data_IF_645557440577
#
_entry.id   IF_645557440577
#
_cell.length_a   1.000
_cell.length_b   1.000
_cell.length_c   1.000
_cell.angle_alpha   90.00
_cell.angle_beta   90.00
_cell.angle_gamma   90.00
#
_symmetry.space_group_name_H-M   'P 1'
#
loop_
_entity.id
_entity.type
_entity.pdbx_description
1 polymer ?
#
# COMPACT_ATOMS: atom_id res chain seq x y z
N UNK A 1 -5.93 21.12 -0.88
CA UNK A 1 -7.09 20.10 -1.18
C UNK A 1 -6.44 18.95 -1.40
N UNK A 2 -7.51 17.87 -0.63
CA UNK A 2 -7.31 16.62 -0.54
C UNK A 2 -7.62 15.56 -2.08
N UNK A 3 -6.59 14.92 -1.74
CA UNK A 3 -6.50 13.96 -3.04
C UNK A 3 -7.97 13.00 -2.74
N UNK A 4 -8.14 12.25 -4.13
CA UNK A 4 -9.20 10.94 -3.83
C UNK A 4 -8.39 9.78 -3.26
N UNK A 5 -7.06 9.31 -3.23
CA UNK A 5 -6.79 8.06 -2.21
C UNK A 5 -6.87 8.88 -0.90
N UNK A 6 -6.28 9.76 -0.31
CA UNK A 6 -6.52 10.22 1.19
C UNK A 6 -8.02 10.39 1.32
N UNK A 7 -8.88 10.32 0.62
CA UNK A 7 -10.45 10.33 1.04
C UNK A 7 -10.92 9.01 1.34
N UNK A 8 -10.53 8.04 -0.18
CA UNK A 8 -10.50 6.78 -0.03
C UNK A 8 -10.27 6.02 1.36
N UNK A 9 -8.76 6.57 1.66
CA UNK A 9 -8.18 6.04 2.88
C UNK A 9 -9.28 6.23 4.23
N UNK A 10 -9.40 7.41 4.59
CA UNK A 10 -10.34 7.84 5.44
C UNK A 10 -11.43 7.25 5.36
N UNK A 11 -12.16 6.92 4.30
CA UNK A 11 -13.39 6.19 4.35
C UNK A 11 -12.74 4.65 4.32
N UNK A 12 -11.77 3.75 4.71
CA UNK A 12 -11.32 2.38 4.92
C UNK A 12 -11.03 2.01 3.61
N UNK A 13 -11.23 2.64 2.59
CA UNK A 13 -11.10 2.16 1.14
C UNK A 13 -9.84 2.33 0.35
N UNK A 14 -9.28 1.17 -0.38
CA UNK A 14 -8.06 1.50 -1.14
C UNK A 14 -8.84 1.01 -2.81
N UNK A 15 -7.65 1.88 -3.64
CA UNK A 15 -8.23 1.53 -5.24
C UNK A 15 -8.23 0.27 -5.60
N UNK A 16 -9.24 -0.74 -6.08
CA UNK A 16 -9.04 -1.84 -6.77
C UNK A 16 -8.14 -2.44 -7.65
N UNK A 17 -6.79 -1.58 -7.70
CA UNK A 17 -5.98 -1.76 -8.64
C UNK A 17 -4.46 -1.96 -8.27
N UNK A 18 -3.70 -3.10 -8.80
CA UNK A 18 -2.18 -2.89 -8.47
C UNK A 18 -1.38 -1.73 -9.12
N UNK A 19 -1.10 -1.17 -7.62
CA UNK A 19 -0.87 0.36 -7.71
C UNK A 19 -0.21 0.76 -6.24
N UNK A 20 0.77 2.13 -6.63
CA UNK A 20 1.16 2.62 -5.58
C UNK A 20 0.59 4.16 -5.70
N UNK A 21 -0.04 4.51 -4.98
CA UNK A 21 -0.70 5.69 -4.47
C UNK A 21 -0.43 6.63 -3.37
N UNK A 22 0.29 7.77 -3.65
CA UNK A 22 0.78 8.89 -2.82
C UNK A 22 -0.39 9.90 -2.44
N UNK A 23 -0.19 10.21 -1.50
CA UNK A 23 -1.28 11.10 -0.42
C UNK A 23 -1.22 12.97 -1.39
N UNK A 24 -0.22 12.78 -2.31
CA UNK A 24 0.14 14.02 -3.04
C UNK A 24 -0.97 13.86 -4.10
N UNK A 25 -1.32 12.81 -4.71
CA UNK A 25 -2.42 12.61 -5.86
C UNK A 25 -1.51 12.02 -6.79
N UNK A 26 0.06 11.83 -6.55
CA UNK A 26 0.25 10.60 -7.91
C UNK A 26 0.18 9.63 -7.48
N UNK A 27 0.41 8.74 -8.73
CA UNK A 27 0.43 6.93 -8.63
C UNK A 27 0.92 6.60 -9.86
N UNK A 28 1.71 5.36 -9.49
CA UNK A 28 2.18 3.96 -10.40
C UNK A 28 1.36 2.59 -10.31
N UNK A 29 1.37 2.20 -11.40
CA UNK A 29 1.51 1.17 -11.59
C UNK A 29 2.10 -0.22 -10.60
N UNK A 30 1.52 -1.00 -9.68
CA UNK A 30 2.63 -2.01 -9.30
C UNK A 30 2.47 -2.62 -10.00
N UNK A 31 3.89 -3.82 -10.33
CA UNK A 31 3.65 -4.70 -11.41
C UNK A 31 4.72 -6.19 -10.65
N UNK A 32 3.90 -7.44 -10.53
CA UNK A 32 4.24 -8.10 -9.65
C UNK A 32 4.55 -9.60 -10.17
N UNK A 33 5.16 -10.48 -9.41
CA UNK A 33 5.27 -11.65 -10.32
C UNK A 33 4.93 -12.78 -8.88
N UNK A 34 4.16 -13.84 -10.13
CA UNK A 34 3.66 -15.05 -8.99
C UNK A 34 2.91 -14.84 -7.92
N UNK A 35 1.98 -13.56 -7.89
CA UNK A 35 1.19 -13.32 -7.50
C UNK A 35 1.47 -13.25 -6.22
N UNK A 36 0.78 -14.07 -5.06
CA UNK A 36 1.06 -14.38 -3.29
C UNK A 36 2.41 -14.79 -3.15
N UNK A 37 3.40 -15.43 -4.09
CA UNK A 37 4.08 -15.67 -3.73
C UNK A 37 5.05 -14.50 -4.26
N UNK A 38 4.84 -13.13 -4.62
CA UNK A 38 5.93 -12.00 -4.62
C UNK A 38 7.18 -12.10 -5.12
N UNK A 39 7.33 -13.47 -6.19
CA UNK A 39 8.45 -13.90 -6.56
C UNK A 39 9.17 -12.35 -7.33
N UNK A 40 8.77 -11.29 -7.74
CA UNK A 40 9.26 -10.05 -7.89
C UNK A 40 8.48 -8.92 -7.33
N UNK A 41 8.92 -7.83 -7.57
CA UNK A 41 7.87 -6.12 -7.56
C UNK A 41 8.42 -5.06 -7.82
N UNK A 42 7.85 -4.57 -9.37
CA UNK A 42 8.47 -3.53 -9.38
C UNK A 42 7.23 -2.34 -9.51
N UNK A 43 7.94 -1.08 -10.31
CA UNK A 43 7.06 0.16 -10.12
C UNK A 43 6.53 0.24 -11.54
N UNK A 44 5.85 0.21 -12.43
CA UNK A 44 5.04 0.63 -13.20
C UNK A 44 5.18 2.11 -14.08
N UNK A 45 4.24 1.97 -15.18
CA UNK A 45 3.97 3.96 -15.45
C UNK A 45 2.88 4.35 -14.28
N UNK A 46 2.80 6.30 -14.66
CA UNK A 46 2.30 6.39 -13.83
C UNK A 46 1.13 6.09 -14.26
N UNK A 47 0.04 6.49 -13.10
CA UNK A 47 -1.44 6.21 -13.24
C UNK A 47 -1.92 7.25 -12.20
N UNK A 48 -3.38 7.62 -13.36
CA UNK A 48 -4.41 8.72 -12.75
C UNK A 48 -5.70 8.27 -12.26
N UNK A 49 -5.60 8.12 -10.51
CA UNK A 49 -6.94 7.59 -9.73
C UNK A 49 -7.80 7.97 -9.88
N UNK A 50 -7.89 9.71 -10.22
CA UNK A 50 -9.69 9.96 -10.73
C UNK A 50 -10.09 9.70 -11.79
N UNK A 51 -8.84 9.47 -13.39
CA UNK A 51 -9.68 8.67 -14.52
C UNK A 51 -9.80 7.74 -14.42
N UNK A 52 -9.72 6.89 -13.44
CA UNK A 52 -9.82 5.30 -13.57
C UNK A 52 -10.87 5.54 -12.35
N UNK A 53 -11.16 6.22 -11.65
CA UNK A 53 -12.17 6.19 -10.76
C UNK A 53 -13.54 6.58 -11.52
N UNK A 54 -13.69 7.70 -12.47
CA UNK A 54 -14.55 8.16 -13.16
C UNK A 54 -14.74 7.48 -14.19
N UNK A 55 -13.81 6.21 -14.67
CA UNK A 55 -14.04 4.94 -15.46
C UNK A 55 -14.89 3.85 -14.65
N UNK A 56 -14.51 3.55 -13.85
CA UNK A 56 -14.92 2.50 -12.84
C UNK A 56 -15.14 3.18 -11.19
N UNK A 57 -15.86 3.60 -10.69
CA UNK A 57 -16.35 4.43 -9.84
C UNK A 57 -16.41 3.43 -8.41
N UNK A 58 -17.21 2.26 -8.42
CA UNK A 58 -17.13 0.81 -7.99
C UNK A 58 -15.88 0.35 -7.65
N UNK A 59 -14.77 0.15 -8.32
CA UNK A 59 -13.78 -0.72 -8.24
C UNK A 59 -12.16 -0.52 -7.12
N UNK A 60 -13.06 -0.30 -6.09
CA UNK A 60 -12.31 0.13 -4.85
C UNK A 60 -12.72 -1.33 -3.57
N UNK A 61 -11.78 -1.29 -2.99
CA UNK A 61 -11.82 -2.74 -1.49
C UNK A 61 -11.87 -1.70 -0.29
N UNK A 62 -12.19 -2.72 0.43
CA UNK A 62 -11.90 -2.22 2.03
C UNK A 62 -10.85 -2.87 2.48
N UNK A 63 -10.14 -1.86 2.96
CA UNK A 63 -8.84 -1.80 4.03
C UNK A 63 -9.36 -2.39 5.15
N UNK A 64 -8.51 -3.57 5.39
CA UNK A 64 -8.80 -4.29 6.97
C UNK A 64 -7.21 -4.15 7.08
N UNK A 65 -7.10 -3.58 7.98
CA UNK A 65 -5.99 -3.39 8.79
C UNK A 65 -5.58 -4.34 10.09
N UNK A 66 -4.01 -5.19 9.50
CA UNK A 66 -4.52 -6.33 10.56
C UNK A 66 -3.48 -5.95 11.78
N UNK A 67 -4.28 -6.11 12.87
CA UNK A 67 -3.84 -5.98 14.44
C UNK A 67 -2.33 -6.56 14.62
N UNK A 68 -1.19 -5.62 14.55
CA UNK A 68 0.27 -6.42 14.85
C UNK A 68 0.62 -5.87 13.17
N UNK A 69 0.69 -6.01 12.50
CA UNK A 69 0.73 -5.58 11.05
C UNK A 69 1.32 -4.44 10.95
N UNK A 70 1.71 -3.27 12.25
CA UNK A 70 2.30 -2.26 11.93
C UNK A 70 3.56 -1.85 12.70
N UNK A 71 4.22 -0.77 12.11
CA UNK A 71 5.77 -0.49 12.89
C UNK A 71 5.93 0.78 13.08
N UNK A 72 6.87 1.56 13.74
CA UNK A 72 7.05 2.25 14.49
C UNK A 72 8.29 2.75 12.82
N UNK A 73 8.25 3.90 12.77
CA UNK A 73 9.35 4.18 11.34
C UNK A 73 10.81 4.66 12.52
N UNK A 74 11.85 4.35 12.60
CA UNK A 74 12.78 4.69 13.93
C UNK A 74 13.06 6.18 13.26
N UNK A 75 13.32 7.04 14.52
CA UNK A 75 12.94 8.56 14.43
C UNK A 75 11.67 9.27 14.71
N UNK A 76 11.07 8.45 14.64
CA UNK A 76 9.32 8.91 14.78
C UNK A 76 8.72 9.94 13.42
N UNK A 77 9.03 9.59 12.44
CA UNK A 77 8.47 10.03 11.17
C UNK A 77 7.47 9.57 10.43
N UNK A 78 6.84 8.43 11.28
CA UNK A 78 5.48 7.67 11.33
C UNK A 78 5.78 6.50 11.55
N UNK A 79 4.65 5.32 10.57
CA UNK A 79 4.50 4.24 10.54
C UNK A 79 4.72 3.59 9.43
N UNK A 80 4.97 2.32 9.32
CA UNK A 80 4.54 1.21 7.95
C UNK A 80 2.99 0.42 8.53
N UNK A 81 2.64 0.37 7.66
CA UNK A 81 1.16 -1.18 7.99
C UNK A 81 0.95 -1.89 6.73
N UNK A 82 0.52 -3.35 7.25
CA UNK A 82 -0.40 -4.15 5.89
C UNK A 82 -1.29 -4.51 6.53
N UNK A 83 -2.15 -4.94 5.46
CA UNK A 83 -3.49 -5.65 5.62
C UNK A 83 -3.80 -6.12 3.94
N UNK A 84 -5.25 -6.29 4.85
CA UNK A 84 -6.27 -7.19 3.78
C UNK A 84 -7.11 -6.13 2.71
N UNK A 85 -7.62 -6.77 1.60
CA UNK A 85 -8.79 -5.79 1.16
C UNK A 85 -9.66 -6.84 1.54
N UNK A 86 -10.90 -7.25 0.65
CA UNK A 86 -12.40 -7.58 0.87
C UNK A 86 -12.20 -9.13 0.03
N UNK A 87 -11.37 -9.56 -0.42
CA UNK A 87 -11.67 -11.15 -1.44
C UNK A 87 -10.87 -11.96 -0.80
N UNK A 88 -9.65 -11.32 -0.03
CA UNK A 88 -8.48 -12.60 0.64
C UNK A 88 -7.15 -12.80 -0.30
N UNK A 89 -7.82 -13.08 -1.52
CA UNK A 89 -6.34 -12.72 -2.47
C UNK A 89 -5.76 -11.50 -2.37
N UNK A 90 -6.31 -10.30 -2.36
CA UNK A 90 -5.86 -8.77 -2.08
C UNK A 90 -5.31 -8.77 -0.97
N UNK A 91 -4.29 -7.82 -1.30
CA UNK A 91 -3.38 -7.16 0.16
C UNK A 91 -2.70 -5.60 0.48
N UNK A 92 -2.52 -5.18 1.09
CA UNK A 92 -1.44 -3.79 1.05
C UNK A 92 -0.72 -3.40 1.76
N UNK A 93 0.22 -2.69 1.63
CA UNK A 93 1.22 -2.36 2.68
C UNK A 93 1.17 -0.54 2.34
N UNK A 94 1.56 -0.15 3.36
CA UNK A 94 1.55 1.69 3.81
C UNK A 94 2.55 2.05 4.12
N UNK A 95 2.46 3.71 4.27
CA UNK A 95 3.15 4.16 5.03
C UNK A 95 2.04 5.58 5.78
N UNK A 96 2.56 5.86 6.99
CA UNK A 96 1.96 6.63 7.72
C UNK A 96 2.41 7.82 8.18
N UNK A 97 2.25 8.87 8.22
CA UNK A 97 2.95 10.06 8.97
C UNK A 97 2.50 9.69 10.40
N UNK A 98 3.00 10.92 11.26
CA UNK A 98 3.59 11.00 12.83
C UNK A 98 1.97 10.75 13.37
N UNK A 99 0.79 11.17 12.89
CA UNK A 99 -0.24 11.21 13.23
C UNK A 99 -1.54 10.25 12.51
N UNK A 100 -1.07 9.32 11.72
CA UNK A 100 -1.55 7.69 11.28
C UNK A 100 -2.06 8.60 10.38
N UNK A 101 -1.78 9.61 9.52
CA UNK A 101 -2.51 10.00 7.99
C UNK A 101 -1.60 9.02 6.88
N UNK A 102 -2.01 8.75 5.92
CA UNK A 102 -1.84 8.17 4.77
C UNK A 102 -0.84 9.26 4.13
N UNK A 103 0.47 8.47 3.97
CA UNK A 103 1.55 9.17 2.96
C UNK A 103 1.68 7.84 1.39
N UNK A 104 1.30 7.23 1.61
CA UNK A 104 1.21 6.18 0.68
C UNK A 104 0.71 4.86 0.85
N UNK A 105 0.05 4.02 -0.28
CA UNK A 105 -0.70 2.85 -0.20
C UNK A 105 0.02 1.61 -1.48
N UNK A 106 0.92 0.58 -1.45
CA UNK A 106 0.72 0.15 -2.10
C UNK A 106 -0.23 -0.85 -2.01
N UNK A 107 -1.43 -0.93 -3.12
CA UNK A 107 -2.29 -2.03 -3.28
C UNK A 107 -2.22 -2.95 -4.56
N UNK A 108 -2.52 -4.15 -3.66
CA UNK A 108 -2.45 -5.36 -4.94
C UNK A 108 -3.24 -6.48 -4.89
N UNK A 109 -3.62 -6.66 -5.49
CA UNK A 109 -5.27 -7.80 -5.86
C UNK A 109 -4.82 -9.04 -5.94
N UNK A 110 -3.72 -9.44 -6.33
CA UNK A 110 -3.12 -11.25 -6.22
C UNK A 110 -2.17 -10.99 -5.00
N UNK A 111 -1.67 -10.56 -4.12
CA UNK A 111 -0.83 -11.01 -2.85
C UNK A 111 -0.76 -11.47 -2.39
N UNK A 112 -2.01 -11.98 -1.03
CA UNK A 112 -2.46 -12.07 -0.10
C UNK A 112 -2.34 -10.93 1.02
N UNK A 113 -3.08 -10.96 1.92
CA UNK A 113 -2.77 -10.02 3.16
C UNK A 113 -1.47 -9.96 3.47
N UNK A 114 -0.81 -8.96 3.73
CA UNK A 114 0.14 -8.61 4.68
C UNK A 114 0.17 -8.05 6.20
N UNK A 115 0.63 -9.34 7.17
CA UNK A 115 0.26 -9.58 8.26
C UNK A 115 1.37 -9.26 9.44
N UNK A 116 2.14 -8.64 8.41
CA UNK A 116 3.65 -8.13 9.43
C UNK A 116 4.32 -7.19 8.53
N UNK A 117 4.56 -6.43 9.44
CA UNK A 117 5.45 -5.36 9.19
C UNK A 117 7.20 -5.05 9.91
N UNK A 118 8.34 -4.81 9.51
CA UNK A 118 9.17 -4.72 10.53
C UNK A 118 9.90 -3.45 9.47
N UNK A 119 10.51 -2.55 10.13
CA UNK A 119 11.65 -1.61 9.97
C UNK A 119 13.32 -1.56 10.88
N UNK A 120 13.90 -1.30 9.85
CA UNK A 120 15.72 -1.30 10.00
C UNK A 120 15.89 0.10 9.29
N UNK A 121 16.31 0.52 10.25
CA UNK A 121 16.97 1.92 9.32
C UNK A 121 15.63 2.75 8.42
N UNK A 122 15.91 2.77 6.79
CA UNK A 122 14.94 2.99 5.84
C UNK A 122 14.65 1.94 5.35
N UNK A 123 14.78 0.76 5.93
CA UNK A 123 14.23 -0.82 5.01
C UNK A 123 12.79 -0.78 6.12
N UNK A 124 11.55 -1.06 5.00
CA UNK A 124 10.70 -1.63 5.84
C UNK A 124 10.44 -2.74 4.31
N UNK A 125 10.31 -3.65 5.25
CA UNK A 125 9.97 -5.23 5.15
C UNK A 125 8.06 -5.32 5.45
N UNK A 126 7.56 -6.04 4.36
CA UNK A 126 6.41 -6.22 4.51
C UNK A 126 6.12 -8.03 3.94
N UNK A 127 5.41 -8.73 4.82
CA UNK A 127 5.25 -10.02 4.59
C UNK A 127 3.78 -10.26 4.89
N UNK A 128 3.82 -11.28 3.50
CA UNK A 128 2.20 -11.76 3.81
C UNK A 128 1.91 -12.92 4.82
N UNK A 129 1.05 -13.34 4.33
CA UNK A 129 0.31 -14.84 5.58
C UNK A 129 0.86 -15.58 4.75
N UNK A 130 1.67 -16.09 3.37
CA UNK A 130 2.37 -17.32 3.13
C UNK A 130 3.50 -16.96 3.77
N UNK A 131 4.27 -16.07 4.34
CA UNK A 131 5.24 -15.82 4.60
C UNK A 131 6.23 -15.10 3.65
N UNK A 132 5.42 -14.70 2.16
CA UNK A 132 6.53 -13.92 1.44
C UNK A 132 6.82 -12.58 1.50
N UNK A 133 7.91 -11.53 1.11
CA UNK A 133 8.14 -10.72 1.65
C UNK A 133 8.36 -9.31 0.54
N UNK A 134 7.82 -8.30 0.24
CA UNK A 134 8.40 -7.20 -0.31
C UNK A 134 9.36 -6.11 0.70
N UNK A 135 10.73 -5.89 0.15
CA UNK A 135 11.05 -5.02 0.74
C UNK A 135 11.34 -3.83 0.26
N UNK A 136 10.92 -2.28 0.67
CA UNK A 136 10.76 -0.80 0.16
C UNK A 136 12.16 0.11 0.78
N UNK A 137 12.85 0.83 -0.15
CA UNK A 137 13.70 2.13 0.56
C UNK A 137 12.40 3.16 1.08
N UNK A 138 11.99 3.22 2.52
CA UNK A 138 11.07 4.32 2.89
C UNK A 138 12.18 5.84 2.78
N UNK A 139 13.53 6.04 1.80
CA UNK A 139 14.01 7.32 1.21
C UNK A 139 14.00 7.57 -0.17
N UNK A 140 13.68 6.45 -0.96
CA UNK A 140 13.46 6.14 -2.19
C UNK A 140 12.12 7.03 -2.80
N UNK A 141 12.31 8.01 -3.48
CA UNK A 141 11.53 8.84 -3.96
C UNK A 141 10.22 8.71 -3.99
N UNK A 142 9.78 7.56 -4.46
CA UNK A 142 8.76 6.50 -4.91
C UNK A 142 7.88 6.74 -3.43
N UNK A 143 8.42 6.56 -2.48
CA UNK A 143 8.51 5.61 -0.65
C UNK A 143 8.42 6.57 0.58
N UNK A 144 9.51 8.18 -0.59
CA UNK A 144 9.46 8.77 0.83
C UNK A 144 8.60 10.08 1.37
#
# INVERSE_FOLDING_TARGET
>A
MTTKIVQLWAEGLAPGWDGLYRADGSARAVEMGGGARLDWFDLGPPLDLDVMLDEDPDNVTHVGLLRGADAPIPGGSGYVCGGDGAHGSEGFFARLDKDRNLMWIAALTDSNPFEKAEVHGWLATFTNNLGNSVTVYLNHPDFA
#
